data_IF_630442412222
#
_entry.id   IF_630442412222
#
_cell.length_a   1.000
_cell.length_b   1.000
_cell.length_c   1.000
_cell.angle_alpha   90.00
_cell.angle_beta   90.00
_cell.angle_gamma   90.00
#
_symmetry.space_group_name_H-M   'P 1'
#
loop_
_entity.id
_entity.type
_entity.pdbx_description
1 polymer ?
#
# COMPACT_ATOMS: atom_id res chain seq x y z
N UNK A 1 11.32 -18.54 -30.90
CA UNK A 1 10.53 -19.17 -29.65
C UNK A 1 11.11 -19.04 -28.11
N UNK A 2 10.02 -18.21 -27.89
CA UNK A 2 10.11 -17.72 -26.66
C UNK A 2 10.10 -19.20 -24.96
N UNK A 3 10.85 -19.25 -24.38
CA UNK A 3 10.41 -20.33 -23.63
C UNK A 3 9.18 -19.42 -22.37
N UNK A 4 8.18 -20.07 -22.21
CA UNK A 4 7.49 -19.82 -21.24
C UNK A 4 8.36 -20.36 -19.52
N UNK A 5 8.02 -19.30 -19.00
CA UNK A 5 8.80 -19.40 -17.57
C UNK A 5 7.17 -19.96 -16.56
N UNK A 6 7.50 -21.53 -16.60
CA UNK A 6 6.65 -21.99 -15.59
C UNK A 6 6.59 -21.80 -14.87
N UNK A 7 5.97 -21.14 -13.77
CA UNK A 7 5.73 -21.25 -11.97
C UNK A 7 4.97 -21.82 -11.92
N UNK A 8 5.87 -22.64 -10.66
CA UNK A 8 5.30 -23.83 -9.74
C UNK A 8 4.35 -23.31 -8.91
N UNK A 9 2.95 -24.62 -8.21
CA UNK A 9 2.37 -23.36 -7.07
C UNK A 9 3.13 -23.60 -5.56
N UNK A 10 4.50 -24.75 -5.87
CA UNK A 10 5.21 -24.72 -4.56
C UNK A 10 6.02 -23.01 -4.99
N UNK A 11 6.64 -22.78 -5.96
CA UNK A 11 7.14 -21.12 -6.17
C UNK A 11 6.30 -20.25 -5.49
N UNK A 12 5.31 -20.37 -6.09
CA UNK A 12 3.93 -19.20 -5.14
C UNK A 12 3.76 -19.18 -3.93
N UNK A 13 4.00 -20.35 -2.62
CA UNK A 13 3.68 -20.34 -1.48
C UNK A 13 5.09 -19.92 -1.21
N UNK A 14 6.30 -20.42 -1.86
CA UNK A 14 7.66 -20.40 -1.25
C UNK A 14 7.98 -18.14 -1.07
N UNK A 15 6.98 -18.03 -2.72
CA UNK A 15 7.25 -16.42 -2.52
C UNK A 15 6.34 -15.93 -1.95
N UNK A 16 4.88 -16.20 -1.33
CA UNK A 16 3.94 -15.75 -0.71
C UNK A 16 4.83 -16.03 0.90
N UNK A 17 5.44 -16.97 1.60
CA UNK A 17 5.66 -16.62 2.22
C UNK A 17 7.04 -15.44 2.90
N UNK A 18 7.91 -16.00 1.68
CA UNK A 18 9.20 -14.21 1.67
C UNK A 18 8.28 -12.92 1.63
N UNK A 19 7.45 -12.92 1.00
CA UNK A 19 6.71 -11.44 1.05
C UNK A 19 5.94 -11.55 2.67
N UNK A 20 5.55 -12.27 3.48
CA UNK A 20 5.02 -12.43 4.29
C UNK A 20 5.96 -12.34 5.47
N UNK A 21 7.21 -12.58 5.35
CA UNK A 21 8.54 -12.44 6.65
C UNK A 21 8.83 -10.97 6.24
N UNK A 22 9.28 -10.58 4.81
CA UNK A 22 9.41 -9.21 4.54
C UNK A 22 8.50 -8.09 4.76
N UNK A 23 7.47 -8.47 4.83
CA UNK A 23 6.23 -7.59 5.17
C UNK A 23 6.45 -7.45 6.72
N UNK A 24 6.72 -8.46 7.11
CA UNK A 24 6.66 -8.56 8.76
C UNK A 24 7.80 -7.12 9.67
N UNK A 25 9.01 -7.13 9.02
CA UNK A 25 9.81 -6.51 9.13
C UNK A 25 9.87 -4.74 8.47
N UNK A 26 8.77 -4.65 7.68
CA UNK A 26 9.03 -3.60 6.63
C UNK A 26 7.64 -2.36 7.05
N UNK A 27 6.69 -2.83 7.77
CA UNK A 27 5.11 -2.42 8.02
C UNK A 27 5.04 -0.59 7.95
N UNK A 28 5.87 -0.62 8.47
CA UNK A 28 5.89 1.16 9.22
C UNK A 28 7.02 2.61 8.78
N UNK A 29 8.04 1.84 8.78
CA UNK A 29 9.12 2.51 8.20
C UNK A 29 9.51 2.99 6.96
N UNK A 30 8.69 2.33 5.95
CA UNK A 30 8.67 2.21 4.65
C UNK A 30 8.05 2.68 3.84
N UNK A 31 6.75 3.20 4.20
CA UNK A 31 6.05 3.90 3.52
C UNK A 31 6.19 5.54 3.43
N UNK A 32 6.66 5.99 4.55
CA UNK A 32 6.99 7.52 4.97
C UNK A 32 8.90 8.12 3.96
N UNK A 33 9.55 6.76 4.15
CA UNK A 33 10.64 6.87 3.48
C UNK A 33 10.55 6.42 1.86
N UNK A 34 9.60 5.43 1.69
CA UNK A 34 9.30 5.61 0.39
C UNK A 34 8.92 6.91 -0.36
N UNK A 35 7.85 7.64 0.05
CA UNK A 35 7.68 8.63 -0.28
C UNK A 35 9.00 9.82 -0.43
N UNK A 36 9.99 9.63 0.44
CA UNK A 36 11.06 10.82 0.69
C UNK A 36 12.03 10.09 -0.89
N UNK A 37 12.15 9.01 -0.85
CA UNK A 37 12.72 7.93 -2.01
C UNK A 37 12.49 8.33 -3.50
N UNK A 38 10.63 8.52 -3.71
CA UNK A 38 10.29 9.07 -4.59
C UNK A 38 10.13 9.93 -5.32
N UNK A 39 10.11 10.91 -4.54
CA UNK A 39 10.93 12.39 -4.96
C UNK A 39 12.22 12.45 -5.16
N UNK A 40 13.19 11.42 -4.92
CA UNK A 40 14.66 11.80 -4.93
C UNK A 40 14.60 10.99 -6.35
N UNK A 41 13.96 9.83 -6.66
CA UNK A 41 14.01 9.15 -8.04
C UNK A 41 13.96 9.84 -9.48
N UNK A 42 15.12 9.38 -9.96
CA UNK A 42 14.41 9.98 -11.46
C UNK A 42 12.89 9.89 -11.99
N UNK A 43 12.67 10.80 -12.92
CA UNK A 43 11.36 10.49 -13.75
C UNK A 43 11.27 9.19 -14.22
N UNK A 44 10.00 8.60 -14.54
CA UNK A 44 9.52 7.54 -15.26
C UNK A 44 10.40 6.46 -15.09
N UNK A 45 10.96 6.21 -13.75
CA UNK A 45 11.82 5.43 -13.00
C UNK A 45 11.12 4.18 -12.53
N UNK A 46 9.74 4.41 -11.91
CA UNK A 46 8.85 3.78 -11.20
C UNK A 46 7.85 3.67 -12.14
N UNK A 47 7.23 2.56 -12.79
CA UNK A 47 5.82 2.40 -12.91
C UNK A 47 4.85 3.22 -11.93
N UNK A 48 4.70 2.25 -10.72
CA UNK A 48 3.60 2.84 -10.09
C UNK A 48 3.91 2.71 -8.41
N UNK A 49 3.11 3.36 -7.56
CA UNK A 49 3.82 3.87 -6.47
C UNK A 49 2.21 3.79 -5.69
N UNK A 50 2.22 2.98 -4.49
CA UNK A 50 1.09 2.47 -3.41
C UNK A 50 1.65 3.35 -1.80
N UNK A 51 0.97 4.11 -1.79
CA UNK A 51 0.68 4.77 -0.20
C UNK A 51 0.02 3.26 0.40
N UNK A 52 0.50 3.09 1.69
CA UNK A 52 -0.42 2.08 2.64
C UNK A 52 -0.04 2.96 4.01
N UNK A 53 -0.99 3.12 4.88
CA UNK A 53 -0.76 3.79 6.17
C UNK A 53 0.01 4.77 6.79
N UNK A 54 0.45 5.38 5.68
CA UNK A 54 1.84 6.32 6.01
C UNK A 54 1.22 7.59 6.89
N UNK A 55 2.17 7.74 7.79
CA UNK A 55 2.33 9.01 8.56
C UNK A 55 2.82 10.37 8.09
N UNK A 56 2.44 10.27 6.43
CA UNK A 56 2.27 11.62 5.70
C UNK A 56 2.67 10.97 4.27
N UNK A 57 2.90 12.36 3.45
CA UNK A 57 3.76 11.84 1.99
C UNK A 57 4.56 11.98 1.73
N UNK A 58 5.62 12.87 2.44
CA UNK A 58 6.78 13.47 2.67
C UNK A 58 6.32 14.88 0.73
N UNK A 59 5.37 14.81 0.44
CA UNK A 59 5.00 16.36 -0.45
C UNK A 59 3.78 16.60 -0.22
N UNK A 60 3.59 17.86 -0.58
CA UNK A 60 2.02 18.37 -0.60
C UNK A 60 1.52 18.37 -2.00
N UNK A 61 1.66 17.21 -3.06
CA UNK A 61 1.70 16.85 -4.34
C UNK A 61 2.16 16.02 -4.87
N UNK A 62 0.93 14.74 -5.45
CA UNK A 62 1.91 13.84 -6.48
C UNK A 62 2.56 14.49 -7.92
N UNK A 63 2.48 15.42 -8.19
CA UNK A 63 3.18 16.33 -9.23
C UNK A 63 4.19 16.44 -8.64
N UNK A 64 5.04 16.26 -7.37
CA UNK A 64 6.15 16.56 -6.97
C UNK A 64 6.98 15.26 -6.71
N UNK A 65 6.32 14.02 -6.87
CA UNK A 65 7.12 12.32 -7.11
C UNK A 65 7.78 12.71 -8.21
N UNK A 66 8.69 11.51 -8.42
CA UNK A 66 9.18 11.08 -9.55
C UNK A 66 8.73 10.16 -10.50
N UNK A 67 7.43 10.22 -9.52
CA UNK A 67 6.48 8.88 -10.73
C UNK A 67 5.18 9.38 -11.29
N UNK A 68 4.64 9.23 -12.32
CA UNK A 68 3.76 9.92 -13.09
C UNK A 68 2.38 9.85 -12.19
N UNK A 69 2.22 10.97 -11.75
CA UNK A 69 0.93 11.08 -10.82
C UNK A 69 -0.51 10.08 -11.18
N UNK A 70 -1.07 9.77 -12.32
CA UNK A 70 -2.15 8.72 -12.75
C UNK A 70 -1.39 7.54 -12.26
N UNK A 71 -0.07 7.21 -12.00
CA UNK A 71 -0.05 5.72 -11.54
C UNK A 71 0.67 6.15 -10.04
N UNK A 72 -0.08 7.26 -9.29
CA UNK A 72 0.66 7.06 -8.01
C UNK A 72 -1.39 6.98 -6.81
N UNK A 73 -1.36 5.83 -6.26
CA UNK A 73 -2.12 5.46 -5.25
C UNK A 73 -2.12 5.41 -4.27
N UNK A 74 -3.35 5.68 -3.25
CA UNK A 74 -3.08 4.95 -1.92
C UNK A 74 -4.33 3.79 -1.19
N UNK A 75 -4.13 3.31 -0.03
CA UNK A 75 -4.72 2.52 0.33
C UNK A 75 -4.87 2.65 1.96
N UNK A 76 -6.20 3.09 2.15
CA UNK A 76 -6.63 3.81 3.40
C UNK A 76 -7.42 2.88 4.75
N UNK A 77 -7.45 2.28 4.95
CA UNK A 77 -7.82 1.37 6.02
C UNK A 77 -8.59 2.51 7.03
N UNK A 78 -9.91 2.50 6.64
CA UNK A 78 -10.70 3.71 7.86
C UNK A 78 -10.73 3.03 9.08
N UNK A 79 -10.67 1.90 9.45
CA UNK A 79 -10.76 1.31 11.00
C UNK A 79 -9.32 1.25 11.58
N UNK A 80 -9.24 1.61 12.85
CA UNK A 80 -7.95 1.85 13.60
C UNK A 80 -6.33 1.64 13.00
N UNK A 81 -6.14 2.73 12.29
CA UNK A 81 -5.16 2.72 11.48
C UNK A 81 -4.79 4.63 11.65
N UNK A 82 -4.70 4.67 12.88
CA UNK A 82 -4.51 6.11 13.02
C UNK A 82 -2.88 6.70 12.88
N UNK A 83 -2.15 5.62 12.25
CA UNK A 83 -0.79 6.48 11.70
C UNK A 83 -1.12 6.52 10.60
N UNK A 84 -1.77 6.92 9.59
CA UNK A 84 -2.07 7.80 8.26
C UNK A 84 -2.60 9.23 8.90
N UNK A 85 -1.53 9.64 8.46
CA UNK A 85 -1.50 11.15 8.07
C UNK A 85 -0.40 11.75 10.06
N UNK A 86 0.19 10.76 10.47
CA UNK A 86 0.84 11.24 11.69
C UNK A 86 2.18 11.59 11.63
N UNK A 87 2.43 12.72 10.42
CA UNK A 87 3.19 13.87 10.40
C UNK A 87 4.53 14.26 11.24
N UNK A 88 5.72 13.93 11.56
CA UNK A 88 6.17 14.78 12.32
C UNK A 88 5.90 16.24 13.18
N UNK A 89 5.81 16.85 11.99
CA UNK A 89 4.84 18.23 11.62
C UNK A 89 4.34 18.94 10.59
N UNK A 90 3.30 19.50 10.33
CA UNK A 90 2.35 20.14 9.35
C UNK A 90 3.63 20.24 7.88
N UNK A 91 4.89 20.23 8.11
CA UNK A 91 5.78 20.52 6.81
C UNK A 91 6.17 19.13 6.29
N UNK A 92 5.87 18.53 7.01
CA UNK A 92 6.58 16.78 6.41
C UNK A 92 5.41 16.56 4.90
N UNK A 93 4.26 17.16 4.86
CA UNK A 93 3.70 16.58 3.92
C UNK A 93 2.53 16.51 4.40
N UNK A 94 1.80 16.13 3.68
CA UNK A 94 -0.13 15.42 3.87
C UNK A 94 -0.05 14.24 3.98
N UNK A 95 -1.31 14.05 4.54
CA UNK A 95 -1.75 12.51 4.46
C UNK A 95 -1.99 12.50 3.15
N UNK A 96 -1.85 10.65 2.63
CA UNK A 96 -1.63 10.97 1.31
C UNK A 96 -2.71 10.66 0.98
N UNK A 97 -4.03 10.20 1.40
CA UNK A 97 -5.21 9.76 1.17
C UNK A 97 -6.16 11.45 0.78
N UNK A 98 -5.32 12.59 0.96
CA UNK A 98 -5.63 14.02 0.38
C UNK A 98 -4.89 14.57 0.15
N UNK A 99 -4.15 13.89 -0.86
CA UNK A 99 -3.11 14.21 -2.06
C UNK A 99 -4.20 14.60 -3.04
N UNK A 100 -4.43 15.81 -3.72
CA UNK A 100 -5.06 15.80 -4.94
C UNK A 100 -4.48 15.25 -5.85
N UNK A 101 -5.65 14.62 -6.99
CA UNK A 101 -4.79 13.84 -8.28
C UNK A 101 -4.35 12.38 -7.90
N UNK A 102 -4.74 11.94 -6.54
CA UNK A 102 -4.29 10.15 -5.95
C UNK A 102 -5.16 9.53 -6.54
N UNK A 103 -5.14 8.00 -6.83
CA UNK A 103 -5.74 7.45 -7.33
C UNK A 103 -5.58 6.33 -6.41
N UNK A 104 -7.26 6.60 -5.34
CA UNK A 104 -7.50 5.51 -4.55
C UNK A 104 -8.06 4.28 -4.37
N UNK A 105 -7.27 3.35 -3.95
CA UNK A 105 -7.95 1.78 -3.79
C UNK A 105 -9.21 2.12 -2.94
N UNK A 106 -9.32 0.23 -2.62
CA UNK A 106 -10.69 0.14 -1.74
C UNK A 106 -10.04 0.83 -0.27
N UNK A 107 -8.85 0.58 -0.06
CA UNK A 107 -8.73 0.60 1.60
C UNK A 107 -9.47 -0.65 2.81
N UNK A 108 -10.24 -1.54 1.98
CA UNK A 108 -10.86 -2.99 2.90
C UNK A 108 -10.23 -3.69 2.82
N UNK A 109 -9.76 -3.60 4.17
CA UNK A 109 -8.71 -5.22 4.42
C UNK A 109 -9.63 -5.91 5.66
N UNK A 110 -11.31 -5.79 5.50
CA UNK A 110 -11.88 -6.47 6.48
C UNK A 110 -12.41 -7.66 6.42
N UNK A 111 -11.52 -8.21 5.32
CA UNK A 111 -11.66 -9.75 5.34
C UNK A 111 -10.43 -10.48 5.55
N UNK A 112 -9.44 -9.52 5.59
CA UNK A 112 -7.91 -9.79 5.83
C UNK A 112 -8.29 -11.08 7.51
N UNK A 113 -7.24 -11.47 7.22
CA UNK A 113 -7.29 -12.59 8.56
C UNK A 113 -6.39 -12.39 9.96
N UNK A 114 -5.72 -10.80 9.63
CA UNK A 114 -5.13 -10.16 11.33
C UNK A 114 -6.12 -8.81 10.66
N UNK A 115 -7.38 -8.57 10.50
CA UNK A 115 -8.08 -7.31 10.63
C UNK A 115 -9.08 -7.68 11.83
N UNK A 116 -9.27 -6.72 12.90
CA UNK A 116 -9.50 -6.34 14.09
C UNK A 116 -10.99 -5.61 13.88
N UNK A 117 -12.20 -5.94 13.84
CA UNK A 117 -13.77 -5.17 13.28
C UNK A 117 -13.98 -4.64 15.35
N UNK A 118 -13.72 -4.79 15.62
CA UNK A 118 -13.92 -4.51 17.31
C UNK A 118 -13.92 -3.04 17.15
N UNK A 119 -15.12 -2.44 17.49
CA UNK A 119 -14.44 -1.10 17.17
C UNK A 119 -13.76 -0.52 18.64
N UNK A 120 -13.79 -1.00 19.73
CA UNK A 120 -12.76 -0.56 20.96
C UNK A 120 -11.40 -1.18 20.85
N UNK A 121 -10.92 -1.50 20.08
CA UNK A 121 -9.48 -1.94 20.13
C UNK A 121 -8.54 -1.07 19.75
N UNK A 122 -7.55 -1.40 19.92
CA UNK A 122 -6.39 -0.50 19.97
C UNK A 122 -6.17 0.37 18.69
N UNK A 123 -5.89 1.61 18.65
CA UNK A 123 -5.84 2.75 17.34
C UNK A 123 -5.15 2.38 16.76
N UNK A 124 -3.88 1.28 16.73
CA UNK A 124 -3.31 1.08 14.95
C UNK A 124 -3.14 -0.78 15.27
N UNK A 125 -4.31 -0.93 15.67
CA UNK A 125 -4.11 -2.66 15.29
C UNK A 125 -4.53 -3.63 13.78
N UNK A 126 -5.28 -2.69 12.98
CA UNK A 126 -5.31 -2.45 11.70
C UNK A 126 -4.37 -2.09 10.58
N UNK A 127 -2.91 -1.22 11.31
CA UNK A 127 -1.90 -0.60 10.55
C UNK A 127 -1.78 -1.30 9.47
N UNK A 128 -1.46 -2.74 9.75
CA UNK A 128 -0.98 -3.89 9.38
C UNK A 128 -1.66 -4.48 8.04
N UNK A 129 -3.00 -4.41 8.20
CA UNK A 129 -4.11 -5.40 7.56
C UNK A 129 -4.16 -5.40 6.11
N UNK A 130 -3.27 -4.43 5.27
CA UNK A 130 -3.47 -4.00 3.73
C UNK A 130 -2.86 -5.07 3.34
N UNK A 131 -1.85 -5.98 4.29
CA UNK A 131 -1.15 -7.29 3.80
C UNK A 131 -1.46 -8.37 4.00
N UNK A 132 -2.81 -8.85 4.82
CA UNK A 132 -2.77 -9.83 5.39
C UNK A 132 -3.50 -10.94 4.25
N UNK A 133 -3.40 -12.09 4.50
CA UNK A 133 -4.21 -12.78 3.47
C UNK A 133 -5.94 -13.18 3.79
N UNK A 134 -6.30 -12.76 2.41
CA UNK A 134 -7.83 -13.15 3.18
C UNK A 134 -8.29 -14.49 3.97
N UNK A 135 -9.22 -14.30 5.19
CA UNK A 135 -10.14 -15.58 5.22
C UNK A 135 -10.41 -16.11 4.34
N UNK A 136 -10.88 -17.85 4.80
CA UNK A 136 -11.71 -18.78 3.55
C UNK A 136 -12.85 -18.49 3.51
N UNK A 137 -13.11 -18.13 1.87
CA UNK A 137 -14.26 -17.55 0.97
C UNK A 137 -14.69 -15.68 1.41
N UNK A 138 -13.75 -15.09 2.12
CA UNK A 138 -13.76 -13.28 2.23
C UNK A 138 -12.81 -13.10 1.40
N UNK A 139 -12.13 -11.55 1.08
CA UNK A 139 -11.58 -10.41 0.31
C UNK A 139 -10.99 -9.55 1.37
N UNK A 140 -9.61 -9.53 0.58
CA UNK A 140 -9.05 -8.29 1.00
C UNK A 140 -8.83 -7.66 0.03
N UNK A 141 -9.82 -6.74 -0.08
CA UNK A 141 -9.65 -5.82 -1.36
C UNK A 141 -8.74 -4.83 -1.77
N UNK A 142 -8.36 -4.48 -0.25
CA UNK A 142 -7.05 -3.90 -0.40
C UNK A 142 -5.49 -4.51 -0.94
N UNK A 143 -4.96 -5.62 -0.55
CA UNK A 143 -4.20 -6.61 -1.04
C UNK A 143 -4.83 -6.67 -2.48
N UNK A 144 -5.83 -7.02 -3.13
CA UNK A 144 -6.34 -7.34 -4.17
C UNK A 144 -6.27 -6.20 -5.42
N UNK A 145 -6.43 -5.21 -4.54
CA UNK A 145 -6.41 -3.83 -5.32
C UNK A 145 -4.67 -3.11 -5.57
N UNK A 146 -3.79 -3.73 -4.77
CA UNK A 146 -2.51 -3.68 -4.33
C UNK A 146 -1.93 -4.63 -5.61
N UNK A 147 -2.56 -5.71 -5.92
CA UNK A 147 -2.60 -6.86 -6.51
C UNK A 147 -2.47 -5.94 -7.77
N UNK A 148 -3.52 -5.64 -8.36
CA UNK A 148 -3.95 -4.95 -9.88
C UNK A 148 -3.18 -3.95 -10.68
N UNK A 149 -3.06 -2.95 -8.99
CA UNK A 149 -1.69 -2.20 -9.24
C UNK A 149 -0.20 -2.54 -10.07
N UNK A 150 -0.06 -3.44 -9.26
CA UNK A 150 1.40 -4.09 -9.51
C UNK A 150 1.53 -4.94 -11.01
N UNK A 151 0.56 -5.26 -11.35
CA UNK A 151 -0.23 -6.20 -12.51
C UNK A 151 -0.50 -5.46 -13.57
N UNK A 152 -0.29 -3.54 -13.24
CA UNK A 152 -0.86 -3.29 -14.37
C UNK A 152 -2.58 -3.08 -15.05
N UNK A 153 -3.62 -3.30 -13.97
CA UNK A 153 -4.78 -4.36 -14.51
C UNK A 153 -5.84 -3.17 -13.60
N UNK A 154 -5.25 -2.21 -12.92
CA UNK A 154 -6.36 -1.01 -12.00
C UNK A 154 -6.69 -0.11 -12.90
N UNK A 155 -7.53 0.41 -12.65
CA UNK A 155 -8.45 1.49 -13.49
C UNK A 155 -8.49 2.62 -12.71
N UNK A 156 -8.00 3.86 -12.54
CA UNK A 156 -8.64 4.83 -12.41
C UNK A 156 -9.70 5.20 -12.42
N UNK A 157 -10.82 5.39 -11.44
CA UNK A 157 -12.13 6.10 -10.84
C UNK A 157 -11.81 7.40 -10.75
#
# INVERSE_FOLDING_TARGET
MAADLVIEEGDLEVLRDRTSEASSGLRSVTVATAGIAMRSIGKDVVDDFVYTGSPGAAVHSVGTLGVNPEHTWVSAIPLHDEVQGMGPDSSFGRDPKELEGIGHLSGDASGGDGYNPDPNAGKYVNHSAYFYRAKPNEHNYSLEDIGKVIADTMERK
#
